data_IF_072195659294
#
_entry.id   IF_072195659294
#
_cell.length_a   1.000
_cell.length_b   1.000
_cell.length_c   1.000
_cell.angle_alpha   90.00
_cell.angle_beta   90.00
_cell.angle_gamma   90.00
#
_symmetry.space_group_name_H-M   'P 1'
#
loop_
_entity.id
_entity.type
_entity.pdbx_description
1 polymer ?
#
# COMPACT_ATOMS: atom_id res chain seq x y z
N UNK A 1 25.02 -31.65 5.97
CA UNK A 1 24.29 -30.36 5.91
C UNK A 1 22.98 -30.60 4.67
N UNK A 2 21.35 -29.68 4.85
CA UNK A 2 20.45 -29.81 4.44
C UNK A 2 20.19 -28.66 3.36
N UNK A 3 21.42 -29.24 2.28
CA UNK A 3 21.05 -28.50 0.89
C UNK A 3 19.66 -27.83 0.45
N UNK A 4 18.53 -29.09 0.38
CA UNK A 4 17.10 -28.65 0.18
C UNK A 4 16.55 -27.74 0.80
N UNK A 5 16.55 -27.49 2.41
CA UNK A 5 16.26 -26.69 3.39
C UNK A 5 16.78 -25.48 2.82
N UNK A 6 17.82 -25.03 2.66
CA UNK A 6 18.80 -23.86 2.71
C UNK A 6 18.37 -23.42 1.39
N UNK A 7 18.07 -24.01 0.34
CA UNK A 7 17.75 -23.87 -1.21
C UNK A 7 15.82 -23.09 -0.94
N UNK A 8 15.42 -24.20 0.19
CA UNK A 8 13.48 -23.37 -0.46
C UNK A 8 13.85 -22.34 0.87
N UNK A 9 14.83 -22.28 1.88
CA UNK A 9 14.38 -20.53 2.51
C UNK A 9 15.08 -19.64 1.94
N UNK A 10 15.91 -19.70 0.68
CA UNK A 10 16.33 -18.68 0.51
C UNK A 10 15.51 -18.51 -1.07
N UNK A 11 14.24 -19.08 -1.52
CA UNK A 11 13.19 -18.72 -2.52
C UNK A 11 12.10 -18.36 -1.56
N UNK A 12 12.23 -18.50 -0.44
CA UNK A 12 11.01 -18.05 0.58
C UNK A 12 11.16 -16.38 0.35
N UNK A 13 12.60 -15.97 1.15
CA UNK A 13 13.26 -15.09 1.22
C UNK A 13 12.89 -14.04 0.14
N UNK A 14 13.50 -14.88 -1.24
CA UNK A 14 13.37 -13.96 -2.66
C UNK A 14 12.25 -13.58 -2.62
N UNK A 15 11.14 -13.97 -2.62
CA UNK A 15 9.93 -13.83 -3.04
C UNK A 15 9.09 -13.09 -2.01
N UNK A 16 10.00 -13.05 -0.58
CA UNK A 16 9.24 -11.86 0.34
C UNK A 16 9.35 -10.53 0.01
N UNK A 17 10.75 -10.78 -0.29
CA UNK A 17 11.67 -9.20 -0.91
C UNK A 17 11.27 -8.64 -2.18
N UNK A 18 10.30 -9.54 -3.02
CA UNK A 18 9.83 -9.33 -4.12
C UNK A 18 8.20 -8.64 -3.99
N UNK A 19 7.51 -9.41 -2.39
CA UNK A 19 6.95 -8.48 -2.16
C UNK A 19 6.82 -7.16 -1.40
N UNK A 20 7.47 -7.56 -0.66
CA UNK A 20 8.44 -6.11 -0.26
C UNK A 20 8.61 -4.72 -1.17
N UNK A 21 9.08 -4.74 -2.48
CA UNK A 21 9.73 -4.31 -3.54
C UNK A 21 8.49 -3.53 -3.87
N UNK A 22 7.24 -4.62 -4.32
CA UNK A 22 5.76 -3.99 -4.73
C UNK A 22 5.45 -3.56 -4.19
N UNK A 23 5.15 -3.65 -2.41
CA UNK A 23 4.37 -2.70 -1.39
C UNK A 23 4.57 -1.14 -1.26
N UNK A 24 5.75 -0.92 -1.71
CA UNK A 24 6.13 0.92 -1.90
C UNK A 24 5.48 1.59 -3.23
N UNK A 25 5.46 1.13 -4.13
CA UNK A 25 4.13 1.67 -5.10
C UNK A 25 2.81 1.69 -5.17
N UNK A 26 2.33 0.31 -4.54
CA UNK A 26 1.05 0.30 -3.51
C UNK A 26 0.59 1.52 -2.31
N UNK A 27 1.62 1.07 -1.77
CA UNK A 27 1.54 2.54 -0.64
C UNK A 27 1.42 3.94 -0.90
N UNK A 28 2.39 3.75 -1.94
CA UNK A 28 2.05 5.57 -2.48
C UNK A 28 0.95 5.84 -3.19
N UNK A 29 0.24 4.87 -3.95
CA UNK A 29 -0.95 5.10 -4.76
C UNK A 29 -1.99 5.15 -3.99
N UNK A 30 -1.96 4.57 -2.34
CA UNK A 30 -3.15 4.80 -1.13
C UNK A 30 -2.55 5.83 -0.51
N UNK A 31 -1.10 6.49 -0.41
CA UNK A 31 -1.11 7.94 0.18
C UNK A 31 -1.62 8.68 -0.57
N UNK A 32 -1.48 8.67 -2.03
CA UNK A 32 -1.96 9.66 -2.95
C UNK A 32 -3.84 9.96 -2.96
N UNK A 33 -4.01 8.89 -2.89
CA UNK A 33 -5.63 8.40 -3.14
C UNK A 33 -6.11 9.45 -1.54
N UNK A 34 -5.43 8.93 -0.84
CA UNK A 34 -6.00 9.31 0.61
C UNK A 34 -5.50 11.02 0.93
N UNK A 35 -4.66 11.75 0.29
CA UNK A 35 -4.60 13.27 0.47
C UNK A 35 -6.10 13.94 0.19
N UNK A 36 -6.96 14.28 -0.91
CA UNK A 36 -8.08 14.90 -0.53
C UNK A 36 -9.17 14.14 0.63
N UNK A 37 -9.32 13.18 0.92
CA UNK A 37 -9.72 12.97 1.83
C UNK A 37 -9.39 13.55 3.71
N UNK A 38 -8.05 12.93 3.83
CA UNK A 38 -7.13 14.03 4.91
C UNK A 38 -7.82 15.57 4.79
N UNK A 39 -7.32 15.92 3.97
CA UNK A 39 -8.12 17.59 3.44
C UNK A 39 -9.39 17.58 3.99
N UNK A 40 -10.13 16.62 3.14
CA UNK A 40 -11.80 17.15 3.93
C UNK A 40 -11.99 16.84 5.05
N UNK A 41 -11.99 15.67 5.55
CA UNK A 41 -11.88 15.76 6.98
C UNK A 41 -11.49 16.60 8.03
N UNK A 42 -10.47 16.96 7.84
CA UNK A 42 -9.53 17.64 8.66
C UNK A 42 -9.78 19.25 8.43
N UNK A 43 -10.31 19.92 7.66
CA UNK A 43 -10.26 21.15 6.65
C UNK A 43 -10.01 22.22 8.08
N UNK A 44 -11.08 21.90 9.18
CA UNK A 44 -10.87 23.21 10.19
C UNK A 44 -9.27 23.26 10.74
N UNK A 45 -8.94 22.27 11.01
CA UNK A 45 -7.73 21.88 11.61
C UNK A 45 -6.58 22.73 11.13
N UNK A 46 -6.84 22.24 9.69
CA UNK A 46 -5.91 22.41 8.18
C UNK A 46 -5.89 24.07 8.18
N UNK A 47 -7.03 24.87 8.67
CA UNK A 47 -7.15 26.36 8.43
C UNK A 47 -6.69 27.11 9.76
N UNK A 48 -6.18 26.29 11.09
CA UNK A 48 -5.42 26.57 11.60
C UNK A 48 -4.29 26.86 12.27
N UNK A 49 -3.81 26.03 10.71
CA UNK A 49 -2.27 25.60 11.06
C UNK A 49 -1.45 27.30 10.93
N UNK A 50 0.00 27.56 11.27
CA UNK A 50 0.98 28.97 11.32
C UNK A 50 1.11 28.79 9.65
N UNK A 51 1.21 27.80 8.93
CA UNK A 51 2.31 27.95 7.49
C UNK A 51 2.07 26.39 6.62
N UNK A 52 2.52 26.52 5.74
CA UNK A 52 2.18 25.48 4.51
C UNK A 52 3.01 24.61 4.90
N UNK A 53 4.28 24.41 5.55
CA UNK A 53 4.81 22.91 6.17
C UNK A 53 4.34 22.21 7.35
N UNK A 54 3.57 23.02 7.99
CA UNK A 54 3.01 22.49 9.00
C UNK A 54 1.39 21.76 8.69
N UNK A 55 0.82 22.05 7.82
CA UNK A 55 -0.32 21.46 6.61
C UNK A 55 -0.01 20.15 6.12
N UNK A 56 1.34 20.79 5.34
CA UNK A 56 2.46 19.17 4.39
C UNK A 56 2.39 18.00 5.71
N UNK A 57 2.90 18.64 7.30
CA UNK A 57 3.08 18.07 8.32
C UNK A 57 2.09 16.96 8.26
N UNK A 58 0.67 17.97 8.74
CA UNK A 58 -0.45 17.16 9.28
C UNK A 58 -0.78 16.16 7.89
N UNK A 59 -1.13 16.57 6.71
CA UNK A 59 -1.61 15.83 6.01
C UNK A 59 -0.92 14.35 5.87
N UNK A 60 0.71 14.44 5.69
CA UNK A 60 1.57 13.21 5.74
C UNK A 60 0.89 12.32 6.49
N UNK A 61 1.01 12.48 7.60
CA UNK A 61 0.48 12.09 9.28
C UNK A 61 -0.65 11.61 8.88
N UNK A 62 -1.92 12.28 8.23
CA UNK A 62 -2.97 11.08 8.12
C UNK A 62 -2.70 10.15 7.09
N UNK A 63 -1.91 10.55 5.81
CA UNK A 63 -2.07 9.86 4.45
C UNK A 63 -1.08 8.70 4.74
N UNK A 64 -0.06 8.35 5.74
CA UNK A 64 0.81 7.49 6.42
C UNK A 64 0.26 6.36 6.70
N UNK A 65 -1.20 6.55 7.15
CA UNK A 65 -1.78 5.42 7.76
C UNK A 65 -2.64 4.64 7.09
N UNK A 66 -3.07 4.94 5.83
CA UNK A 66 -3.84 4.07 4.78
C UNK A 66 -2.99 3.46 3.94
N UNK A 67 -1.33 4.46 3.85
CA UNK A 67 -0.32 4.39 3.13
C UNK A 67 0.41 2.56 3.93
N UNK A 68 0.47 2.77 5.26
CA UNK A 68 0.93 1.86 6.25
C UNK A 68 0.01 0.25 6.08
N UNK A 69 -0.81 0.44 6.35
CA UNK A 69 -1.93 -0.51 6.22
C UNK A 69 -1.75 -1.38 5.21
N UNK A 70 -1.85 -0.73 3.71
CA UNK A 70 -1.68 -1.42 2.66
C UNK A 70 -0.29 -1.97 2.46
N UNK A 71 0.51 -0.96 2.53
CA UNK A 71 1.51 -1.86 2.64
C UNK A 71 1.95 -3.34 3.23
N UNK A 72 1.46 -3.09 4.50
CA UNK A 72 0.75 -4.75 5.19
C UNK A 72 0.34 -5.56 5.06
N UNK A 73 -0.64 -5.13 3.91
CA UNK A 73 -1.68 -6.17 3.39
C UNK A 73 -0.85 -6.88 2.09
N UNK A 74 -0.12 -5.96 1.27
CA UNK A 74 1.05 -6.22 0.13
C UNK A 74 1.72 -7.50 1.13
N UNK A 75 2.14 -7.28 1.82
CA UNK A 75 3.26 -8.20 2.83
C UNK A 75 1.85 -9.81 2.48
N UNK A 76 1.41 -9.00 3.60
CA UNK A 76 0.36 -10.46 3.91
C UNK A 76 0.20 -11.61 3.07
N UNK A 77 -0.66 -10.53 1.07
CA UNK A 77 -0.75 -11.22 0.22
C UNK A 77 0.49 -11.70 -0.36
N UNK A 78 1.92 -11.36 -0.33
CA UNK A 78 2.71 -11.76 -0.50
C UNK A 78 3.20 -13.39 0.00
N UNK A 79 3.23 -13.50 1.32
CA UNK A 79 2.74 -14.63 2.11
C UNK A 79 2.36 -15.82 0.96
N UNK A 80 0.86 -15.48 0.69
CA UNK A 80 0.50 -16.48 -0.18
C UNK A 80 1.18 -16.93 -1.49
N UNK A 81 2.52 -16.19 -2.02
CA UNK A 81 3.12 -17.00 -2.86
C UNK A 81 4.51 -16.92 -2.58
N UNK A 82 5.21 -16.83 -1.18
CA UNK A 82 6.46 -16.85 -0.48
C UNK A 82 6.17 -18.55 0.05
N UNK A 83 4.76 -18.49 0.69
CA UNK A 83 5.06 -20.46 1.14
C UNK A 83 4.03 -21.27 0.59
N UNK A 84 3.93 -20.74 -0.97
CA UNK A 84 3.06 -21.98 -1.63
C UNK A 84 3.90 -22.82 -2.22
N UNK A 85 3.26 -24.39 -1.87
CA UNK A 85 3.32 -25.62 -2.38
C UNK A 85 4.13 -25.44 -4.18
N UNK A 86 3.03 -25.07 -5.03
CA UNK A 86 3.18 -24.50 -6.05
C UNK A 86 3.88 -23.13 -6.39
N UNK A 87 4.58 -22.61 -6.39
CA UNK A 87 5.22 -21.55 -7.00
C UNK A 87 4.71 -20.74 -7.55
N UNK A 88 4.07 -20.94 -9.12
CA UNK A 88 3.35 -20.73 -10.38
C UNK A 88 2.12 -19.91 -9.84
N UNK A 89 1.44 -20.81 -9.16
CA UNK A 89 0.06 -20.66 -8.49
C UNK A 89 -0.26 -20.03 -7.16
N UNK A 90 1.16 -20.21 -6.66
CA UNK A 90 0.89 -19.30 -5.89
C UNK A 90 1.41 -17.49 -6.13
N UNK A 91 2.05 -17.30 -7.29
CA UNK A 91 2.61 -16.26 -7.65
C UNK A 91 1.04 -15.71 -8.42
N UNK A 92 0.13 -15.89 -8.97
CA UNK A 92 -0.86 -15.43 -10.02
C UNK A 92 -1.54 -15.24 -9.01
N UNK A 93 -1.89 -16.15 -7.78
CA UNK A 93 -2.83 -15.55 -6.61
C UNK A 93 -2.69 -14.02 -5.99
N UNK A 94 -1.14 -14.07 -5.36
CA UNK A 94 -0.49 -13.04 -5.38
C UNK A 94 -0.27 -11.81 -5.96
N UNK A 95 -0.55 -11.90 -7.52
CA UNK A 95 -0.48 -10.44 -8.52
C UNK A 95 -1.99 -10.21 -8.57
N UNK A 96 -3.22 -11.17 -8.27
CA UNK A 96 -4.75 -10.97 -8.20
C UNK A 96 -4.86 -10.13 -7.19
N UNK A 97 -3.90 -10.50 -5.92
CA UNK A 97 -4.60 -9.71 -5.00
C UNK A 97 -3.68 -8.52 -5.00
N UNK A 98 -2.37 -8.10 -5.64
CA UNK A 98 -1.88 -6.84 -5.92
C UNK A 98 -2.91 -5.76 -6.44
N UNK A 99 -3.01 -6.59 -7.82
CA UNK A 99 -3.95 -6.01 -8.75
C UNK A 99 -5.43 -5.42 -7.85
N UNK A 100 -6.12 -5.90 -7.20
CA UNK A 100 -7.19 -6.00 -6.39
C UNK A 100 -7.41 -4.77 -5.19
N UNK A 101 -5.82 -4.79 -5.05
CA UNK A 101 -5.86 -3.95 -3.64
C UNK A 101 -5.19 -2.39 -4.56
N UNK A 102 -4.10 -2.83 -5.43
CA UNK A 102 -3.97 -1.26 -6.99
C UNK A 102 -5.58 -1.06 -6.82
N UNK A 103 -6.43 -1.64 -7.62
CA UNK A 103 -7.59 -0.83 -8.12
C UNK A 103 -8.44 -0.57 -7.24
N UNK A 104 -8.64 -0.82 -6.51
CA UNK A 104 -9.25 -0.38 -5.27
C UNK A 104 -8.40 1.12 -4.04
N UNK A 105 -7.44 0.85 -4.45
CA UNK A 105 -6.87 2.09 -4.11
C UNK A 105 -6.97 3.53 -5.42
N UNK A 106 -6.85 3.36 -6.71
CA UNK A 106 -7.05 3.70 -7.63
C UNK A 106 -8.61 4.64 -7.45
N UNK A 107 -9.25 3.41 -7.78
CA UNK A 107 -11.24 3.69 -7.60
C UNK A 107 -11.10 4.63 -6.76
N UNK A 108 -10.83 4.68 -5.62
CA UNK A 108 -10.83 5.50 -3.54
C UNK A 108 -10.34 6.98 -4.32
N UNK A 109 -9.23 6.53 -4.68
CA UNK A 109 -8.52 8.04 -5.17
C UNK A 109 -9.23 8.50 -6.24
N UNK A 110 -9.82 8.46 -7.46
CA UNK A 110 -10.28 8.81 -8.09
C UNK A 110 -11.68 9.87 -7.36
N UNK A 111 -12.32 8.69 -6.56
CA UNK A 111 -13.51 9.23 -5.88
C UNK A 111 -13.39 10.17 -4.32
N UNK A 112 -12.08 10.22 -3.96
CA UNK A 112 -11.48 11.47 -3.50
C UNK A 112 -11.57 12.58 -3.89
N UNK A 113 -10.77 12.68 -4.86
CA UNK A 113 -10.29 13.56 -5.68
C UNK A 113 -11.34 14.56 -6.49
N UNK A 114 -12.31 13.72 -7.03
CA UNK A 114 -13.60 14.20 -7.54
C UNK A 114 -14.14 14.53 -7.10
N UNK A 115 -14.53 14.27 -5.41
CA UNK A 115 -15.06 14.46 -4.75
C UNK A 115 -14.77 16.29 -3.96
N UNK A 116 -13.27 16.22 -3.71
CA UNK A 116 -12.69 17.40 -3.33
C UNK A 116 -12.48 18.61 -4.44
N UNK A 117 -13.22 18.20 -5.92
CA UNK A 117 -13.50 19.23 -7.32
C UNK A 117 -14.51 19.62 -7.03
N UNK A 118 -15.25 19.14 -6.90
CA UNK A 118 -16.66 19.20 -7.12
C UNK A 118 -17.64 20.43 -5.85
N UNK A 119 -16.63 20.27 -4.82
CA UNK A 119 -17.55 21.29 -3.98
C UNK A 119 -16.33 22.68 -4.21
#
# INVERSE_FOLDING_TARGET
>A
MNAPRRERWLKIVERSMVGHVFAYPVAVVWAMASIPLAIHLFIREIDLLPNQEAVGQFVVRRVAWPAGAVFVLVHLASLLWSFAADPARGFKRFIKALAGIAAAGALFGIASWAWLMLR
#
